data_IF_629992538880
#
_entry.id   IF_629992538880
#
_cell.length_a   1.000
_cell.length_b   1.000
_cell.length_c   1.000
_cell.angle_alpha   90.00
_cell.angle_beta   90.00
_cell.angle_gamma   90.00
#
_symmetry.space_group_name_H-M   'P 1'
#
loop_
_entity.id
_entity.type
_entity.pdbx_description
1 polymer ?
#
# COMPACT_ATOMS: atom_id res chain seq x y z
N UNK A 1 -32.51 -9.92 14.43
CA UNK A 1 -31.40 -10.25 13.16
C UNK A 1 -31.08 -9.00 13.32
N UNK A 2 -31.48 -7.61 13.56
CA UNK A 2 -30.75 -6.52 13.68
C UNK A 2 -29.80 -5.80 14.56
N UNK A 3 -29.14 -6.90 15.50
CA UNK A 3 -28.33 -6.31 16.67
C UNK A 3 -26.86 -6.35 16.08
N UNK A 4 -26.62 -6.86 14.60
CA UNK A 4 -25.23 -6.91 14.56
C UNK A 4 -24.67 -5.55 14.12
N UNK A 5 -25.46 -4.90 13.14
CA UNK A 5 -25.18 -3.53 12.40
C UNK A 5 -24.41 -2.52 13.68
N UNK A 6 -25.08 -2.91 14.41
CA UNK A 6 -24.00 -1.59 15.73
C UNK A 6 -23.07 -1.75 15.91
N UNK A 7 -22.06 -2.60 15.42
CA UNK A 7 -21.03 -3.11 15.97
C UNK A 7 -19.82 -2.79 14.68
N UNK A 8 -20.61 -2.43 14.21
CA UNK A 8 -19.89 -1.93 12.66
C UNK A 8 -19.16 -0.46 13.03
N UNK A 9 -19.86 0.38 13.48
CA UNK A 9 -19.49 2.00 13.37
C UNK A 9 -19.18 1.80 15.26
N UNK A 10 -17.84 2.57 15.96
CA UNK A 10 -17.59 2.19 17.15
C UNK A 10 -17.75 4.37 17.37
N UNK A 11 -18.89 4.41 17.57
CA UNK A 11 -18.92 5.92 17.99
C UNK A 11 -17.66 6.41 18.50
N UNK A 12 -17.27 7.22 17.78
CA UNK A 12 -15.84 8.26 18.26
C UNK A 12 -16.07 8.28 19.92
N UNK A 13 -15.58 8.13 20.66
CA UNK A 13 -14.82 8.33 21.71
C UNK A 13 -12.80 7.83 21.44
N UNK A 14 -12.54 9.64 22.01
CA UNK A 14 -11.21 10.17 21.97
C UNK A 14 -10.35 9.02 22.53
N UNK A 15 -10.48 7.77 21.56
CA UNK A 15 -9.09 7.20 21.74
C UNK A 15 -7.65 7.26 21.74
N UNK A 16 -6.56 7.81 22.26
CA UNK A 16 -5.08 8.11 21.73
C UNK A 16 -5.21 7.53 20.57
N UNK A 17 -4.87 8.15 19.54
CA UNK A 17 -4.19 7.80 18.20
C UNK A 17 -3.02 7.52 18.29
N UNK A 18 -2.82 6.07 18.03
CA UNK A 18 -1.24 5.09 17.89
C UNK A 18 -1.37 4.81 16.23
N UNK A 19 -0.03 4.87 16.13
CA UNK A 19 0.74 3.89 14.94
C UNK A 19 -0.17 2.80 14.48
N UNK A 20 -0.42 2.12 15.51
CA UNK A 20 -1.41 0.81 15.13
C UNK A 20 -2.48 1.18 14.83
N UNK A 21 -3.79 2.18 15.95
CA UNK A 21 -4.63 2.21 14.99
C UNK A 21 -4.77 2.90 13.78
N UNK A 22 -3.72 3.48 13.27
CA UNK A 22 -3.54 4.46 12.35
C UNK A 22 -3.27 3.98 10.76
N UNK A 23 -2.63 2.56 10.93
CA UNK A 23 -2.01 1.67 10.25
C UNK A 23 -2.98 0.50 10.19
N UNK A 24 -3.88 0.01 11.10
CA UNK A 24 -4.66 -1.04 10.94
C UNK A 24 -5.78 -1.11 9.95
N UNK A 25 -6.02 0.10 9.03
CA UNK A 25 -7.20 -0.44 7.94
C UNK A 25 -5.94 -0.47 6.59
N UNK A 26 -5.10 -0.09 6.61
CA UNK A 26 -4.23 -0.50 5.45
C UNK A 26 -3.65 -2.11 5.39
N UNK A 27 -3.41 -2.33 6.84
CA UNK A 27 -2.99 -3.70 7.18
C UNK A 27 -4.06 -4.84 6.81
N UNK A 28 -5.49 -4.41 7.28
CA UNK A 28 -6.72 -5.25 6.67
C UNK A 28 -6.58 -5.38 4.90
N UNK A 29 -6.29 -4.05 4.47
CA UNK A 29 -6.30 -4.10 3.04
C UNK A 29 -6.07 -4.68 2.44
N UNK A 30 -4.27 -5.19 3.14
CA UNK A 30 -3.21 -5.62 2.57
C UNK A 30 -3.36 -7.11 2.82
N UNK A 31 -3.64 -7.99 3.85
CA UNK A 31 -3.93 -8.96 4.32
C UNK A 31 -5.22 -9.60 3.75
N UNK A 32 -6.31 -9.07 3.44
CA UNK A 32 -7.60 -9.21 2.48
C UNK A 32 -6.93 -9.71 1.46
N UNK A 33 -5.95 -9.19 1.00
CA UNK A 33 -5.70 -9.57 -0.60
C UNK A 33 -4.24 -10.29 -0.66
N UNK A 34 -3.95 -11.12 0.67
CA UNK A 34 -2.84 -11.71 0.82
C UNK A 34 -1.46 -11.36 0.65
N UNK A 35 -1.34 -9.97 0.78
CA UNK A 35 -0.32 -9.35 0.52
C UNK A 35 0.56 -9.04 1.54
N UNK A 36 -0.02 -9.33 2.44
CA UNK A 36 0.70 -9.34 4.01
C UNK A 36 0.93 -10.52 5.02
N UNK A 37 2.73 -10.73 5.04
CA UNK A 37 2.57 -12.53 5.05
C UNK A 37 2.02 -12.86 6.61
N UNK A 38 2.22 -12.01 7.77
CA UNK A 38 2.40 -12.38 9.06
C UNK A 38 0.99 -11.48 9.35
N UNK A 39 0.04 -12.33 10.80
CA UNK A 39 -0.47 -11.82 11.50
C UNK A 39 -0.23 -10.75 12.49
N UNK A 40 -0.67 -9.72 12.59
CA UNK A 40 -0.39 -9.01 13.34
C UNK A 40 -1.32 -9.15 14.79
N UNK A 41 -0.89 -9.57 15.74
CA UNK A 41 -1.35 -8.96 17.52
C UNK A 41 -0.98 -8.17 17.64
N UNK A 42 -1.74 -7.47 18.26
CA UNK A 42 -1.55 -5.94 19.37
C UNK A 42 -2.02 -6.55 20.73
N UNK A 43 -0.73 -6.95 21.58
CA UNK A 43 -0.56 -7.41 22.78
C UNK A 43 -0.05 -6.82 23.90
N UNK A 44 0.43 -5.27 23.27
CA UNK A 44 0.23 -3.65 24.12
C UNK A 44 0.34 -2.43 23.21
N UNK A 45 0.69 -1.51 23.71
CA UNK A 45 0.39 -0.59 23.16
C UNK A 45 1.69 0.25 21.81
N UNK A 46 2.44 -0.75 21.76
CA UNK A 46 3.77 -0.04 21.81
C UNK A 46 4.78 -1.22 20.65
N UNK A 47 4.36 -2.72 20.53
CA UNK A 47 5.13 -3.40 19.42
C UNK A 47 4.04 -4.09 18.41
N UNK A 48 4.63 -4.21 17.25
CA UNK A 48 4.00 -5.50 16.63
C UNK A 48 4.59 -6.77 16.67
N UNK A 49 3.62 -7.60 17.46
CA UNK A 49 3.98 -8.66 17.44
C UNK A 49 3.16 -9.67 16.40
N UNK A 50 4.07 -11.08 15.77
CA UNK A 50 3.79 -11.52 14.81
C UNK A 50 3.44 -13.26 15.30
N UNK A 51 2.28 -13.69 14.46
CA UNK A 51 2.13 -15.46 15.08
C UNK A 51 2.91 -15.67 13.42
N UNK A 52 4.27 -16.81 13.93
CA UNK A 52 4.89 -17.65 12.79
C UNK A 52 4.43 -18.47 12.00
N UNK A 53 2.94 -19.26 12.73
CA UNK A 53 2.36 -20.16 11.93
C UNK A 53 1.27 -19.33 11.11
N UNK A 54 0.62 -17.94 11.68
CA UNK A 54 -0.15 -17.45 10.30
C UNK A 54 0.85 -17.51 8.59
N UNK A 55 2.46 -17.03 8.69
CA UNK A 55 2.64 -17.28 7.50
C UNK A 55 2.71 -18.28 6.43
N UNK A 56 2.38 -19.65 6.66
CA UNK A 56 2.14 -20.46 6.11
C UNK A 56 0.65 -20.36 5.38
N UNK A 57 0.03 -19.91 6.10
CA UNK A 57 -1.80 -19.86 6.18
C UNK A 57 -1.89 -18.56 4.65
N UNK A 58 -1.26 -17.50 5.28
CA UNK A 58 -1.27 -16.38 4.71
C UNK A 58 -0.58 -16.70 3.02
N UNK A 59 0.62 -17.26 3.22
CA UNK A 59 0.87 -18.01 2.04
C UNK A 59 0.27 -19.18 1.08
N UNK A 60 -0.30 -19.81 1.21
CA UNK A 60 -1.20 -20.94 0.58
C UNK A 60 -2.33 -20.13 0.35
N UNK A 61 -3.27 -18.77 1.16
CA UNK A 61 -3.93 -18.34 0.69
C UNK A 61 -3.51 -16.97 -0.55
N UNK A 62 -2.14 -16.67 -0.33
CA UNK A 62 -2.02 -15.78 -1.41
C UNK A 62 -1.49 -16.74 -2.86
N UNK A 63 -1.09 -18.11 -2.70
CA UNK A 63 -0.77 -19.19 -4.00
C UNK A 63 -2.33 -19.49 -4.77
N UNK A 64 -3.70 -19.20 -3.78
CA UNK A 64 -4.73 -19.60 -4.31
C UNK A 64 -4.77 -18.46 -4.75
N UNK A 65 -5.46 -17.59 -4.54
CA UNK A 65 -5.46 -16.31 -5.33
C UNK A 65 -4.41 -16.23 -6.55
N UNK A 66 -3.07 -16.19 -6.28
CA UNK A 66 -2.65 -16.50 -7.37
C UNK A 66 -3.05 -16.92 -8.48
N UNK A 67 -3.14 -18.73 -8.10
CA UNK A 67 -3.56 -19.74 -9.30
C UNK A 67 -5.06 -19.45 -9.64
N UNK A 68 -6.04 -18.76 -9.32
CA UNK A 68 -7.30 -18.39 -9.50
C UNK A 68 -7.14 -17.33 -10.51
N UNK A 69 -5.95 -16.25 -10.23
CA UNK A 69 -5.65 -15.37 -11.45
C UNK A 69 -5.24 -16.27 -12.88
N UNK A 70 -4.48 -16.99 -12.63
CA UNK A 70 -3.56 -17.63 -13.77
C UNK A 70 -4.63 -18.75 -14.66
N UNK A 71 -5.73 -19.15 -13.77
CA UNK A 71 -6.59 -20.29 -14.53
C UNK A 71 -7.46 -19.18 -15.69
N UNK A 72 -8.23 -18.19 -14.68
CA UNK A 72 -9.11 -16.90 -15.52
C UNK A 72 -8.09 -16.21 -16.35
N UNK A 73 -7.22 -15.76 -16.34
CA UNK A 73 -6.19 -15.41 -17.43
C UNK A 73 -5.93 -16.45 -18.69
N UNK A 74 -6.04 -17.89 -18.67
CA UNK A 74 -6.09 -18.96 -19.59
C UNK A 74 -7.51 -18.88 -20.15
N UNK A 75 -8.20 -18.78 -19.60
CA UNK A 75 -9.91 -19.03 -19.91
C UNK A 75 -10.44 -17.64 -21.09
N UNK A 76 -9.35 -16.43 -20.63
CA UNK A 76 -9.97 -15.34 -20.86
C UNK A 76 -9.23 -15.38 -22.40
N UNK A 77 -8.22 -15.37 -22.31
CA UNK A 77 -7.43 -15.60 -23.58
C UNK A 77 -7.96 -16.73 -24.83
N UNK A 78 -8.12 -17.74 -23.94
CA UNK A 78 -8.90 -18.63 -24.93
C UNK A 78 -10.45 -18.15 -25.62
N UNK A 79 -11.37 -16.76 -24.61
CA UNK A 79 -12.38 -16.50 -25.20
C UNK A 79 -11.89 -15.62 -26.47
N UNK A 80 -10.96 -14.74 -25.56
CA UNK A 80 -10.50 -13.54 -26.70
C UNK A 80 -10.31 -14.21 -27.94
N UNK A 81 -9.32 -15.43 -28.94
CA UNK A 81 -8.84 -15.92 -29.30
C UNK A 81 -9.94 -16.73 -30.11
N UNK A 82 -11.41 -17.29 -29.62
CA UNK A 82 -12.09 -17.96 -30.14
C UNK A 82 -13.03 -17.02 -30.78
N UNK A 83 -13.05 -16.05 -30.13
CA UNK A 83 -14.23 -14.52 -30.46
C UNK A 83 -13.62 -14.27 -31.59
N UNK A 84 -11.93 -13.97 -31.34
CA UNK A 84 -11.30 -13.30 -33.45
C UNK A 84 -11.42 -14.04 -33.89
N UNK A 85 -11.60 -15.50 -34.09
CA UNK A 85 -11.25 -15.87 -35.50
C UNK A 85 -13.23 -15.94 -36.14
N UNK A 86 -13.90 -15.21 -35.77
CA UNK A 86 -14.88 -14.44 -36.39
C UNK A 86 -14.82 -13.58 -37.58
N UNK A 87 -14.22 -12.82 -37.21
CA UNK A 87 -13.99 -11.79 -38.23
C UNK A 87 -12.16 -11.11 -38.82
N UNK A 88 -12.33 -11.14 -40.25
CA UNK A 88 -11.13 -10.96 -40.91
C UNK A 88 -10.70 -9.81 -41.08
N UNK A 89 -9.88 -8.64 -40.28
CA UNK A 89 -9.07 -7.93 -40.36
C UNK A 89 -7.48 -7.14 -39.29
N UNK A 90 -6.99 -6.89 -39.88
CA UNK A 90 -5.48 -7.10 -39.41
C UNK A 90 -5.67 -5.78 -38.66
N UNK A 91 -6.50 -5.07 -38.25
CA UNK A 91 -6.37 -3.92 -37.33
C UNK A 91 -6.91 -4.84 -35.69
N UNK A 92 -7.84 -5.99 -35.83
CA UNK A 92 -8.13 -6.29 -35.27
C UNK A 92 -7.42 -6.89 -34.44
N UNK A 93 -6.54 -7.73 -34.60
CA UNK A 93 -5.40 -8.76 -34.24
C UNK A 93 -4.39 -8.10 -33.58
N UNK A 94 -4.27 -6.56 -33.99
CA UNK A 94 -3.18 -5.87 -32.99
C UNK A 94 -3.92 -5.30 -31.83
N UNK A 95 -5.00 -5.32 -31.77
CA UNK A 95 -5.91 -4.89 -30.68
C UNK A 95 -5.95 -6.42 -29.98
N UNK A 96 -6.43 -7.32 -29.98
CA UNK A 96 -5.90 -8.36 -29.33
C UNK A 96 -5.01 -8.71 -28.85
N UNK A 97 -4.09 -8.57 -29.48
CA UNK A 97 -2.74 -8.92 -28.86
C UNK A 97 -2.07 -8.09 -27.95
N UNK A 98 -2.44 -6.35 -27.95
CA UNK A 98 -1.87 -5.74 -26.80
C UNK A 98 -2.74 -6.03 -25.62
N UNK A 99 -4.16 -6.37 -26.09
CA UNK A 99 -4.85 -6.82 -24.53
C UNK A 99 -4.36 -8.03 -23.91
N UNK A 100 -3.96 -9.23 -24.85
CA UNK A 100 -3.28 -10.04 -24.28
C UNK A 100 -1.89 -9.54 -23.39
N UNK A 101 -1.31 -8.67 -24.14
CA UNK A 101 -0.06 -8.24 -23.28
C UNK A 101 -0.20 -7.76 -22.00
N UNK A 102 -1.25 -6.50 -22.22
CA UNK A 102 -1.90 -5.87 -20.45
C UNK A 102 -2.24 -7.64 -19.72
N UNK A 103 -2.80 -8.26 -19.87
CA UNK A 103 -3.28 -9.62 -19.26
C UNK A 103 -2.10 -9.97 -18.88
N UNK A 104 -1.03 -10.63 -19.64
CA UNK A 104 0.33 -11.03 -18.65
C UNK A 104 0.96 -10.13 -17.82
N UNK A 105 1.14 -8.88 -18.42
CA UNK A 105 1.49 -7.87 -17.95
C UNK A 105 1.02 -7.78 -16.18
N UNK A 106 -0.16 -7.56 -16.57
CA UNK A 106 -1.01 -7.71 -14.83
C UNK A 106 -0.55 -8.57 -14.29
N UNK A 107 -0.26 -10.02 -14.56
CA UNK A 107 -0.27 -11.28 -13.95
C UNK A 107 1.03 -11.59 -13.53
N UNK A 108 1.99 -11.01 -14.61
CA UNK A 108 3.92 -10.72 -14.19
C UNK A 108 3.63 -10.27 -12.83
N UNK A 109 2.60 -8.88 -12.40
CA UNK A 109 2.96 -7.86 -11.76
C UNK A 109 2.44 -8.76 -10.27
N UNK A 110 1.36 -9.50 -10.86
CA UNK A 110 0.82 -10.12 -9.47
C UNK A 110 1.75 -10.72 -8.78
N UNK A 111 2.25 -11.96 -9.68
CA UNK A 111 3.22 -13.02 -9.32
C UNK A 111 4.82 -11.73 -8.13
N UNK A 112 5.08 -10.90 -8.87
CA UNK A 112 6.43 -10.18 -8.41
C UNK A 112 5.72 -9.61 -6.96
N UNK A 113 4.30 -8.60 -6.89
CA UNK A 113 4.10 -8.25 -5.93
C UNK A 113 3.94 -9.49 -4.43
N UNK A 114 3.66 -10.57 -5.21
CA UNK A 114 2.79 -11.91 -4.27
C UNK A 114 4.60 -12.48 -3.14
N UNK A 115 5.35 -12.41 -4.74
CA UNK A 115 6.92 -12.78 -4.30
C UNK A 115 7.65 -11.82 -3.05
N UNK A 116 7.68 -10.33 -3.84
CA UNK A 116 7.90 -9.37 -2.84
C UNK A 116 7.74 -9.47 -1.17
N UNK A 117 6.37 -9.27 -1.30
CA UNK A 117 5.55 -9.44 -0.47
C UNK A 117 5.94 -10.80 0.93
N UNK A 118 6.11 -11.77 0.73
CA UNK A 118 6.61 -12.77 1.03
C UNK A 118 7.95 -13.29 1.78
N UNK A 119 8.83 -12.49 0.46
CA UNK A 119 10.59 -12.52 1.04
C UNK A 119 10.42 -11.36 1.83
N UNK A 120 10.26 -10.24 1.43
CA UNK A 120 10.48 -9.15 2.45
C UNK A 120 8.90 -8.79 3.13
N UNK A 121 8.54 -9.64 3.86
CA UNK A 121 7.29 -10.12 4.93
C UNK A 121 8.27 -9.49 6.22
N UNK A 122 9.68 -10.27 6.63
CA UNK A 122 10.12 -9.87 8.21
C UNK A 122 10.86 -8.31 8.19
N UNK A 123 11.12 -8.12 6.74
CA UNK A 123 11.44 -6.47 6.51
C UNK A 123 10.55 -5.32 7.03
N UNK A 124 9.15 -6.05 6.29
CA UNK A 124 7.99 -5.07 7.08
C UNK A 124 7.57 -4.70 8.22
N UNK A 125 8.13 -5.63 9.18
CA UNK A 125 7.69 -5.79 10.56
C UNK A 125 8.77 -5.22 10.98
N UNK A 126 10.20 -5.15 10.53
CA UNK A 126 11.07 -4.23 11.04
C UNK A 126 10.81 -2.98 10.67
N UNK A 127 10.65 -2.71 9.70
CA UNK A 127 10.20 -0.96 9.12
C UNK A 127 9.20 -1.14 10.26
N UNK A 128 7.90 -1.77 10.79
CA UNK A 128 6.92 -0.85 11.75
C UNK A 128 7.46 -0.96 12.89
N UNK A 129 8.65 -1.78 13.45
CA UNK A 129 8.77 -1.42 14.92
C UNK A 129 9.89 -0.85 15.14
N UNK A 130 10.53 -0.51 13.88
CA UNK A 130 11.47 0.98 14.04
C UNK A 130 10.91 1.97 13.32
N UNK A 131 10.05 2.22 13.00
CA UNK A 131 9.09 3.54 13.44
C UNK A 131 8.47 3.91 14.77
N UNK A 132 7.50 2.83 15.08
CA UNK A 132 7.51 2.97 16.27
C UNK A 132 8.52 3.52 17.44
N UNK A 133 9.38 2.47 17.24
CA UNK A 133 10.87 2.81 18.33
C UNK A 133 11.20 3.95 18.01
N UNK A 134 11.18 4.56 17.28
CA UNK A 134 12.04 6.02 16.20
C UNK A 134 11.03 6.91 16.94
N UNK A 135 9.49 7.10 16.64
CA UNK A 135 8.95 7.71 17.20
C UNK A 135 8.50 8.12 18.51
N UNK A 136 8.86 7.06 19.04
CA UNK A 136 9.20 7.22 20.95
C UNK A 136 10.73 8.06 21.42
N UNK A 137 11.47 7.94 20.45
CA UNK A 137 12.86 8.92 20.80
C UNK A 137 12.88 10.10 20.98
N UNK A 138 11.37 10.89 19.63
CA UNK A 138 11.24 12.12 19.04
C UNK A 138 9.72 12.27 20.17
N UNK A 139 9.55 12.07 20.65
CA UNK A 139 7.80 12.11 21.57
C UNK A 139 8.28 13.46 22.41
N UNK A 140 7.40 14.64 21.47
CA UNK A 140 7.13 15.95 21.68
C UNK A 140 5.38 16.32 22.36
N UNK A 141 5.27 17.03 23.15
CA UNK A 141 4.03 17.64 23.64
C UNK A 141 3.09 17.73 22.47
N UNK A 142 3.27 18.20 21.13
CA UNK A 142 2.84 17.96 19.83
C UNK A 142 2.84 17.04 19.64
N UNK A 143 3.21 15.98 19.76
CA UNK A 143 2.94 14.58 19.27
C UNK A 143 1.79 13.98 18.85
N UNK A 144 0.86 14.31 19.59
CA UNK A 144 -0.43 14.06 19.03
C UNK A 144 -1.09 15.13 18.06
N UNK A 145 -0.57 16.22 17.78
CA UNK A 145 -0.96 16.85 16.45
C UNK A 145 -0.85 16.05 15.50
N UNK A 146 0.56 15.87 15.46
CA UNK A 146 1.05 15.10 14.34
C UNK A 146 0.57 13.94 13.82
N UNK A 147 0.23 13.06 15.14
CA UNK A 147 -0.12 11.76 15.01
C UNK A 147 -1.92 11.68 14.16
N UNK A 148 -2.43 12.57 14.57
CA UNK A 148 -3.76 12.50 14.32
C UNK A 148 -3.25 13.32 12.82
N UNK A 149 -2.60 14.19 12.18
CA UNK A 149 -1.86 14.27 10.72
C UNK A 149 -1.60 13.24 9.84
N UNK A 150 -0.77 12.46 10.15
CA UNK A 150 -0.58 10.86 10.28
C UNK A 150 -1.89 10.44 9.94
N UNK A 151 -2.59 9.83 10.99
CA UNK A 151 -3.93 8.83 10.73
C UNK A 151 -4.89 9.63 9.59
N UNK A 152 -5.25 10.84 9.71
CA UNK A 152 -5.79 11.25 8.61
C UNK A 152 -5.06 11.43 7.18
N UNK A 153 -3.83 11.57 6.65
CA UNK A 153 -3.27 10.88 5.14
C UNK A 153 -3.24 9.44 5.21
N UNK A 154 -3.35 8.81 6.14
CA UNK A 154 -2.94 7.05 6.37
C UNK A 154 -4.61 7.05 5.62
N UNK A 155 -6.12 7.23 6.26
CA UNK A 155 -7.20 7.13 5.70
C UNK A 155 -7.66 7.69 4.52
N UNK A 156 -6.56 8.89 4.01
CA UNK A 156 -7.13 9.56 2.79
C UNK A 156 -6.72 8.31 2.04
N UNK A 157 -5.42 7.88 1.90
CA UNK A 157 -4.74 6.55 1.35
C UNK A 157 -5.86 5.28 0.87
N UNK A 158 -6.53 5.29 2.00
CA UNK A 158 -7.52 4.01 2.17
C UNK A 158 -8.63 4.17 1.29
N UNK A 159 -9.26 5.42 1.92
CA UNK A 159 -10.30 6.34 1.20
C UNK A 159 -10.50 6.19 -0.51
N UNK A 160 -9.01 6.50 -0.89
CA UNK A 160 -8.74 6.77 -2.51
C UNK A 160 -8.68 5.29 -3.15
N UNK A 161 -8.09 4.96 -2.59
CA UNK A 161 -7.82 3.31 -2.91
C UNK A 161 -9.59 2.38 -3.20
N UNK A 162 -10.62 2.86 -1.81
CA UNK A 162 -11.71 1.99 -1.66
C UNK A 162 -12.41 2.64 -3.01
N UNK A 163 -12.58 3.90 -3.62
CA UNK A 163 -12.99 4.50 -3.94
C UNK A 163 -12.93 3.99 -5.74
N UNK A 164 -11.40 3.88 -5.87
CA UNK A 164 -10.72 3.38 -6.85
C UNK A 164 -11.41 2.26 -7.75
N UNK A 165 -11.26 1.05 -6.43
CA UNK A 165 -11.87 -0.20 -6.49
C UNK A 165 -13.38 -0.33 -6.77
N UNK A 166 -14.11 0.30 -5.62
CA UNK A 166 -15.28 0.31 -6.25
C UNK A 166 -15.82 0.97 -7.80
N UNK A 167 -15.20 1.82 -8.26
CA UNK A 167 -15.33 2.81 -9.37
C UNK A 167 -15.57 1.87 -10.44
N UNK A 168 -13.98 0.66 -10.04
CA UNK A 168 -13.50 -0.22 -11.19
C UNK A 168 -14.88 -1.11 -10.99
N UNK A 169 -14.83 -1.72 -10.08
CA UNK A 169 -16.66 -2.54 -10.23
C UNK A 169 -17.46 -2.46 -10.86
N UNK A 170 -18.03 -0.93 -10.86
CA UNK A 170 -19.61 -0.72 -11.22
C UNK A 170 -18.99 -0.06 -12.23
N UNK A 171 -18.23 0.13 -13.01
CA UNK A 171 -17.88 0.18 -14.65
C UNK A 171 -17.30 -1.12 -15.28
N UNK A 172 -17.37 -2.05 -14.72
CA UNK A 172 -17.13 -3.07 -15.32
C UNK A 172 -18.86 -4.20 -15.23
N UNK A 173 -19.71 -3.80 -14.44
CA UNK A 173 -21.06 -4.04 -14.64
C UNK A 173 -21.97 -3.67 -15.00
N UNK A 174 -21.35 -2.09 -15.74
CA UNK A 174 -21.89 -1.60 -16.60
C UNK A 174 -21.77 -1.62 -18.00
N UNK A 175 -20.85 -2.56 -18.31
CA UNK A 175 -20.86 -2.65 -19.88
C UNK A 175 -21.71 -3.59 -20.46
N UNK A 176 -21.91 -3.62 -21.88
CA UNK A 176 -23.16 -3.94 -22.60
C UNK A 176 -21.85 -5.36 -22.78
N UNK A 177 -22.60 -6.35 -22.37
CA UNK A 177 -22.04 -7.76 -22.37
C UNK A 177 -23.29 -9.07 -21.53
N UNK A 178 -22.62 -10.57 -21.11
CA UNK A 178 -22.67 -11.53 -21.02
C UNK A 178 -21.75 -11.58 -19.31
N UNK A 179 -22.83 -11.85 -18.43
CA UNK A 179 -22.58 -11.79 -17.18
C UNK A 179 -20.85 -12.36 -17.16
N UNK A 180 -20.99 -13.38 -17.78
CA UNK A 180 -19.79 -14.32 -17.67
C UNK A 180 -18.73 -13.65 -18.69
N UNK A 181 -18.22 -12.79 -19.36
CA UNK A 181 -17.59 -11.81 -19.85
C UNK A 181 -17.48 -10.65 -19.03
N UNK A 182 -18.09 -10.30 -17.95
CA UNK A 182 -18.09 -9.60 -16.51
C UNK A 182 -17.52 -10.15 -15.35
N UNK A 183 -17.45 -11.53 -15.17
CA UNK A 183 -16.60 -12.37 -14.64
C UNK A 183 -15.19 -12.33 -15.07
N UNK A 184 -14.73 -12.92 -16.07
CA UNK A 184 -13.73 -12.70 -16.93
C UNK A 184 -12.89 -11.67 -16.37
N UNK A 185 -13.40 -10.44 -16.91
CA UNK A 185 -12.89 -9.39 -16.65
C UNK A 185 -12.60 -8.51 -15.48
N UNK A 186 -13.36 -8.98 -14.54
CA UNK A 186 -12.90 -8.87 -12.69
C UNK A 186 -12.30 -9.71 -12.57
N UNK A 187 -11.60 -10.86 -12.86
CA UNK A 187 -11.14 -11.81 -12.08
C UNK A 187 -9.49 -11.94 -13.46
N UNK A 188 -9.74 -11.15 -14.27
CA UNK A 188 -8.09 -11.19 -15.27
C UNK A 188 -7.71 -9.58 -15.16
N UNK A 189 -8.51 -8.42 -14.99
CA UNK A 189 -8.22 -7.51 -14.87
C UNK A 189 -8.43 -6.34 -13.65
N UNK A 190 -9.35 -6.25 -12.82
CA UNK A 190 -10.24 -5.86 -11.45
C UNK A 190 -9.55 -6.17 -10.41
N UNK A 191 -9.13 -7.78 -10.26
CA UNK A 191 -8.79 -8.28 -9.38
C UNK A 191 -6.93 -7.63 -9.49
N UNK A 192 -6.32 -8.34 -10.20
CA UNK A 192 -4.91 -7.74 -10.40
C UNK A 192 -4.45 -6.08 -10.03
N UNK A 193 -5.11 -5.66 -10.59
CA UNK A 193 -5.27 -3.76 -10.61
C UNK A 193 -5.57 -3.65 -8.90
N UNK A 194 -6.38 -4.18 -8.57
CA UNK A 194 -6.93 -4.04 -7.15
C UNK A 194 -5.44 -4.35 -5.87
N UNK A 195 -4.96 -5.65 -6.55
CA UNK A 195 -3.58 -6.36 -5.99
C UNK A 195 -2.33 -4.91 -5.96
N UNK A 196 -2.94 -4.86 -7.35
CA UNK A 196 -1.48 -3.41 -7.66
C UNK A 196 -1.33 -2.52 -7.03
N UNK A 197 -3.24 -1.55 -7.06
CA UNK A 197 -3.17 -0.77 -5.84
C UNK A 197 -3.20 -0.45 -4.17
N UNK A 198 -3.25 -1.84 -4.16
CA UNK A 198 -3.62 -2.69 -2.88
C UNK A 198 -1.73 -2.45 -1.92
N UNK A 199 -0.64 -2.51 -3.26
CA UNK A 199 0.57 -3.22 -2.98
C UNK A 199 1.44 -1.41 -2.65
N UNK A 200 0.37 -0.74 -3.82
CA UNK A 200 0.83 1.00 -4.00
C UNK A 200 0.70 1.69 -2.41
N UNK A 201 -1.21 1.17 -2.35
CA UNK A 201 -1.08 1.54 -0.90
C UNK A 201 -0.17 1.62 0.19
N UNK A 202 -0.24 0.31 0.13
CA UNK A 202 0.80 -0.40 1.61
C UNK A 202 2.14 0.59 1.22
N UNK A 203 3.02 0.62 0.08
CA UNK A 203 3.99 1.86 0.26
C UNK A 203 3.93 2.76 0.30
N UNK A 204 2.96 3.60 0.10
CA UNK A 204 2.48 5.46 0.28
C UNK A 204 2.00 5.48 1.88
N UNK A 205 1.55 4.21 2.66
CA UNK A 205 1.22 4.28 3.81
C UNK A 205 2.45 3.95 4.94
N UNK A 206 3.64 3.52 4.15
CA UNK A 206 4.98 3.35 4.80
C UNK A 206 5.31 4.82 4.64
N UNK A 207 5.81 5.18 3.35
CA UNK A 207 6.47 6.67 2.91
C UNK A 207 5.22 7.90 3.98
N UNK A 208 4.30 7.75 4.35
CA UNK A 208 3.67 8.60 4.90
C UNK A 208 3.58 8.93 6.85
N UNK A 209 3.63 7.58 7.30
CA UNK A 209 4.78 6.92 8.14
C UNK A 209 6.02 7.64 8.31
N UNK A 210 7.01 7.36 7.82
CA UNK A 210 8.10 8.29 7.46
C UNK A 210 8.38 9.94 7.82
N UNK A 211 7.14 10.29 6.85
CA UNK A 211 7.15 11.84 6.80
C UNK A 211 6.38 12.28 7.97
N UNK A 212 5.77 11.42 8.68
CA UNK A 212 4.93 11.72 10.08
C UNK A 212 6.43 11.70 11.60
N UNK A 213 7.11 10.62 10.83
CA UNK A 213 8.73 10.95 11.97
C UNK A 213 9.87 12.27 11.44
N UNK A 214 9.76 12.70 10.18
CA UNK A 214 10.32 13.75 10.00
C UNK A 214 9.99 14.72 10.54
N UNK A 215 8.76 14.89 10.40
CA UNK A 215 7.57 16.05 11.01
C UNK A 215 7.77 16.33 12.49
N UNK A 216 7.88 15.15 13.44
CA UNK A 216 7.97 15.13 14.54
C UNK A 216 9.82 15.76 14.81
N UNK A 217 10.78 14.95 14.09
CA UNK A 217 12.05 15.62 14.01
C UNK A 217 12.33 17.09 14.03
N UNK A 218 11.82 17.79 12.99
CA UNK A 218 11.24 19.27 12.80
C UNK A 218 10.91 19.51 13.78
N UNK A 219 9.66 19.05 14.41
CA UNK A 219 8.77 19.85 15.82
C UNK A 219 10.07 20.02 16.68
N UNK A 220 10.70 18.81 17.08
CA UNK A 220 11.89 18.99 18.03
C UNK A 220 12.78 19.55 17.86
N UNK A 221 13.34 20.18 16.65
CA UNK A 221 14.88 21.25 16.72
C UNK A 221 13.29 22.98 17.00
N UNK A 222 12.58 23.00 16.48
CA UNK A 222 11.66 24.03 16.34
C UNK A 222 11.74 24.23 17.89
N UNK A 223 11.16 23.54 19.15
CA UNK A 223 10.78 23.44 20.07
C UNK A 223 12.20 23.86 20.94
N UNK A 224 13.33 23.48 20.50
CA UNK A 224 14.81 23.79 20.57
C UNK A 224 15.59 25.31 20.50
N UNK A 225 15.34 25.53 19.41
CA UNK A 225 15.35 26.68 19.05
C UNK A 225 14.69 28.04 19.55
N UNK A 226 13.46 27.99 19.81
CA UNK A 226 12.51 28.92 20.44
C UNK A 226 12.88 28.69 22.00
N UNK A 227 13.55 27.66 22.56
CA UNK A 227 13.86 27.38 23.98
C UNK A 227 15.12 28.33 24.71
N UNK A 228 16.49 28.11 23.20
CA UNK A 228 17.60 29.18 23.42
C UNK A 228 16.97 30.40 23.43
N UNK A 229 16.32 30.68 22.59
CA UNK A 229 15.98 32.42 22.70
C UNK A 229 15.59 33.09 23.91
N UNK A 230 15.05 32.37 25.04
CA UNK A 230 14.81 32.37 26.39
C UNK A 230 15.26 32.50 27.14
N UNK A 231 17.03 32.69 26.79
CA UNK A 231 17.67 32.23 27.98
C UNK A 231 19.01 33.48 27.78
N UNK A 232 18.74 34.79 26.99
CA UNK A 232 19.29 36.16 27.03
C UNK A 232 19.91 36.14 28.33
N UNK A 233 20.80 35.91 29.17
CA UNK A 233 21.49 36.18 30.57
C UNK A 233 22.50 34.94 30.76
N UNK A 234 22.59 33.88 30.96
CA UNK A 234 23.30 33.30 31.44
C UNK A 234 23.97 31.74 30.68
N UNK A 235 24.81 31.95 29.76
CA UNK A 235 25.96 30.93 29.13
C UNK A 235 26.58 29.64 30.04
N UNK A 236 25.14 28.75 30.63
CA UNK A 236 25.60 27.84 31.05
C UNK A 236 25.12 26.68 29.92
N UNK A 237 26.16 26.58 29.25
CA UNK A 237 25.96 24.66 28.07
C UNK A 237 25.92 24.03 28.32
N UNK A 238 24.77 23.78 29.32
CA UNK A 238 24.05 22.85 30.01
C UNK A 238 24.51 21.30 28.99
N UNK A 239 25.25 20.01 29.83
CA UNK A 239 25.40 19.45 28.69
C UNK A 239 24.09 18.07 27.95
N UNK A 240 23.21 18.85 28.44
CA UNK A 240 22.18 18.06 27.71
C UNK A 240 21.87 18.85 26.09
N UNK A 241 22.55 19.75 25.82
CA UNK A 241 22.47 19.97 24.60
C UNK A 241 23.12 19.43 23.39
N UNK A 242 24.40 19.26 23.76
CA UNK A 242 25.14 18.09 23.67
C UNK A 242 24.33 16.52 23.06
N UNK A 243 23.76 15.84 24.46
CA UNK A 243 23.06 14.59 24.38
C UNK A 243 21.85 14.84 23.60
N UNK A 244 20.87 15.82 23.35
CA UNK A 244 19.98 15.86 22.19
C UNK A 244 20.17 16.04 21.13
N UNK A 245 21.01 16.50 20.17
CA UNK A 245 21.41 17.07 19.19
C UNK A 245 22.24 15.49 18.42
N UNK A 246 22.94 14.98 19.41
CA UNK A 246 23.40 13.02 19.14
C UNK A 246 22.36 12.31 18.42
N UNK A 247 21.30 12.42 19.62
CA UNK A 247 20.16 11.87 20.02
C UNK A 247 19.19 12.22 18.24
N UNK A 248 18.90 13.53 18.12
CA UNK A 248 18.30 13.72 16.74
C UNK A 248 19.06 13.41 15.17
N UNK A 249 20.56 13.59 15.22
CA UNK A 249 21.23 12.77 14.35
C UNK A 249 20.98 11.46 14.37
N UNK A 250 20.89 10.37 15.75
CA UNK A 250 20.61 8.67 15.40
C UNK A 250 19.25 8.60 15.23
N UNK A 251 18.61 9.68 15.04
CA UNK A 251 17.02 9.70 14.59
C UNK A 251 16.77 9.75 13.46
N UNK A 252 17.70 10.54 12.89
CA UNK A 252 17.29 11.49 11.54
C UNK A 252 18.17 9.73 10.86
N UNK A 253 19.47 9.92 11.01
CA UNK A 253 19.98 7.96 10.49
C UNK A 253 18.93 6.87 10.67
N UNK A 254 18.44 6.77 11.54
CA UNK A 254 17.45 5.58 11.76
C UNK A 254 16.15 6.06 10.49
N UNK A 255 15.93 7.29 10.15
CA UNK A 255 14.69 7.37 9.59
C UNK A 255 15.05 7.39 7.89
N UNK A 256 16.41 7.45 7.85
CA UNK A 256 16.84 7.10 6.43
C UNK A 256 17.06 6.25 5.95
N UNK A 257 17.47 4.92 6.85
CA UNK A 257 17.64 3.62 6.89
C UNK A 257 16.20 2.71 7.06
N UNK A 258 15.31 3.66 7.47
CA UNK A 258 13.91 2.93 7.14
C UNK A 258 13.44 3.32 6.01
N UNK A 259 13.87 4.50 5.12
CA UNK A 259 13.21 4.69 3.77
C UNK A 259 14.17 4.04 3.28
N UNK A 260 15.31 3.78 3.04
CA UNK A 260 16.04 2.40 2.84
C UNK A 260 15.68 1.18 2.07
N UNK A 261 15.11 0.85 3.63
CA UNK A 261 14.33 -0.54 3.49
C UNK A 261 12.73 -0.74 2.72
N UNK A 262 12.49 0.48 3.00
CA UNK A 262 11.03 0.70 2.44
C UNK A 262 11.23 0.69 1.09
N UNK A 263 12.19 0.94 0.16
CA UNK A 263 12.77 1.45 -1.34
C UNK A 263 13.49 -0.55 -1.69
N UNK A 264 14.12 -0.68 -1.01
CA UNK A 264 14.34 -2.42 -1.08
C UNK A 264 13.35 -3.22 -1.38
N UNK A 265 12.08 -2.86 -0.33
CA UNK A 265 10.96 -3.95 -0.10
C UNK A 265 10.30 -3.58 -1.54
N UNK A 266 10.05 -2.47 -2.07
CA UNK A 266 8.78 -1.96 -2.67
C UNK A 266 9.22 -1.65 -4.29
N UNK A 267 10.71 -1.62 -4.74
CA UNK A 267 11.49 -1.27 -5.79
C UNK A 267 10.85 -1.97 -7.19
N UNK A 268 11.00 -3.48 -6.76
CA UNK A 268 10.71 -4.00 -8.05
C UNK A 268 9.35 -4.00 -8.39
N UNK A 269 8.32 -3.99 -7.19
CA UNK A 269 6.82 -3.63 -7.18
C UNK A 269 6.30 -2.14 -8.29
N UNK A 270 7.47 -1.49 -7.70
CA UNK A 270 6.87 -0.02 -8.13
C UNK A 270 7.16 0.05 -9.79
N UNK A 271 8.31 -0.65 -10.13
CA UNK A 271 9.17 -0.38 -11.33
C UNK A 271 8.58 -1.52 -12.79
N UNK A 272 7.57 -2.55 -11.94
CA UNK A 272 6.73 -2.99 -12.88
C UNK A 272 5.25 -2.43 -12.55
N UNK A 273 5.28 -1.53 -12.21
CA UNK A 273 3.57 -0.83 -11.94
C UNK A 273 4.08 0.10 -13.21
N UNK A 274 5.33 0.92 -13.18
CA UNK A 274 5.65 1.47 -13.95
C UNK A 274 5.80 1.12 -15.50
N UNK A 275 6.25 0.10 -15.75
CA UNK A 275 6.40 -0.98 -17.12
C UNK A 275 4.64 -1.06 -17.87
N UNK A 276 3.91 -1.29 -16.97
CA UNK A 276 2.59 -1.65 -17.34
C UNK A 276 1.91 -0.44 -17.30
N UNK A 277 1.64 0.67 -16.29
CA UNK A 277 1.21 1.36 -16.63
C UNK A 277 1.68 2.50 -18.34
N UNK A 278 2.92 2.26 -18.42
CA UNK A 278 3.98 3.03 -19.69
C UNK A 278 2.88 2.13 -20.92
N UNK A 279 2.97 0.65 -20.81
CA UNK A 279 2.47 -0.38 -21.63
C UNK A 279 0.92 0.47 -21.92
N UNK A 280 -0.23 0.57 -20.78
CA UNK A 280 -1.71 0.76 -20.89
C UNK A 280 -1.70 1.99 -21.46
N UNK A 281 -0.76 2.96 -21.51
CA UNK A 281 -0.80 4.54 -21.80
C UNK A 281 -0.77 4.56 -23.27
N UNK A 282 0.55 3.72 -23.66
CA UNK A 282 0.68 3.62 -25.37
C UNK A 282 -0.14 2.97 -26.18
N UNK A 283 -0.54 1.79 -25.39
CA UNK A 283 -1.70 0.78 -25.85
C UNK A 283 -3.09 1.96 -26.28
N UNK A 284 -3.65 2.52 -25.63
CA UNK A 284 -4.85 3.35 -24.98
C UNK A 284 -4.53 4.57 -26.42
N UNK A 285 -3.18 5.43 -26.24
CA UNK A 285 -2.91 6.22 -27.23
C UNK A 285 -3.32 5.80 -28.75
N UNK A 286 -2.20 4.60 -28.83
CA UNK A 286 -2.76 3.90 -29.89
C UNK A 286 -4.13 3.33 -30.72
N UNK A 287 -5.21 3.10 -29.76
CA UNK A 287 -6.60 2.71 -29.89
C UNK A 287 -7.19 4.06 -30.35
N UNK A 288 -6.99 5.06 -29.35
CA UNK A 288 -7.44 6.50 -29.73
C UNK A 288 -7.11 7.20 -31.14
N UNK A 289 -5.48 6.59 -31.69
CA UNK A 289 -5.27 7.14 -32.72
C UNK A 289 -6.24 6.82 -33.84
N UNK A 290 -6.17 5.47 -33.90
CA UNK A 290 -6.44 4.66 -34.95
C UNK A 290 -8.54 4.73 -34.94
N UNK A 291 -8.86 4.95 -33.99
CA UNK A 291 -10.50 4.78 -33.68
C UNK A 291 -10.75 3.89 -33.53
N UNK A 292 -10.38 2.79 -32.71
CA UNK A 292 -10.85 1.65 -32.80
C UNK A 292 -11.39 1.32 -31.11
N UNK A 293 -12.84 2.30 -31.20
CA UNK A 293 -13.41 2.19 -29.59
C UNK A 293 -14.48 1.21 -29.66
#
# INVERSE_FOLDING_TARGET
>A
MFRVISKIIPIYRQLNVTWYSAFKPIYYLTSLLGLFPYTLKHESTNVFKTYLNSYYLNFIYASIIFIILCVFCVLHIQDVIYAGKSYSMTNENLTEINYIFEFVFLLVYCFVAYYCAFTNGKLYINILNRVIATCRRTAVDRYEKNMKLVDKRLKKIVYSYTLLAVTTIIINFTRKGSVWKSVLVLFTFILPQTVQLATLAHYCSLVVMITGLLDNIILCLSYYDQNKRVAHGIWTTKPRAVSILSNLKTCFIKVYNIKEDINRAFQAPILFTAIQCFHCLVSEAGSLYHGVG
#
